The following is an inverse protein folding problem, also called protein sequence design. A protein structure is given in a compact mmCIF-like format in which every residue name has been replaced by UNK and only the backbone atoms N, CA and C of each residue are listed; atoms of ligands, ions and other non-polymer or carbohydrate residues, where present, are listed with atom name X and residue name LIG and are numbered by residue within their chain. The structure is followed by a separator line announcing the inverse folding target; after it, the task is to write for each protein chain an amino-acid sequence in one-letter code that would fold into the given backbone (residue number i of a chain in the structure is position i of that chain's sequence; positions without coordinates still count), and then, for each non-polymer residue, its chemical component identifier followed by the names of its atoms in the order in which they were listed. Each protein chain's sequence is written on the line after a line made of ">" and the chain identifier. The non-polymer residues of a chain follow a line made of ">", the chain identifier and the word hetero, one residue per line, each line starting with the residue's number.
data_IF_124165187359
#
_entry.id   IF_124165187359
#
_cell.length_a   1.000
_cell.length_b   1.000
_cell.length_c   1.000
_cell.angle_alpha   90.00
_cell.angle_beta   90.00
_cell.angle_gamma   90.00
#
_symmetry.space_group_name_H-M   'P 1'
#
loop_
_entity.id
_entity.type
_entity.pdbx_description
1 polymer ?
#
# COMPACT_ATOMS: atom_id res chain seq x y z
N UNK A 1 9.09 -15.20 -21.08
CA UNK A 1 7.35 -15.30 -20.59
C UNK A 1 8.43 -15.27 -18.84
N UNK A 2 8.19 -16.63 -18.87
CA UNK A 2 9.53 -16.81 -16.95
C UNK A 2 9.14 -15.19 -16.53
N UNK A 3 10.73 -15.11 -16.59
CA UNK A 3 11.23 -13.74 -15.84
C UNK A 3 10.09 -12.61 -15.88
N UNK A 4 9.38 -12.30 -16.78
CA UNK A 4 7.99 -11.51 -16.56
C UNK A 4 7.01 -11.63 -15.33
N UNK A 5 6.94 -13.48 -15.93
CA UNK A 5 6.19 -13.38 -14.24
C UNK A 5 6.32 -13.32 -13.32
N UNK A 6 7.62 -13.92 -13.37
CA UNK A 6 8.56 -13.91 -11.82
C UNK A 6 8.19 -12.42 -10.99
N UNK A 7 9.17 -11.51 -12.30
CA UNK A 7 9.24 -9.64 -11.35
C UNK A 7 7.75 -9.06 -11.48
N UNK A 8 7.06 -9.49 -11.85
CA UNK A 8 5.45 -9.56 -12.00
C UNK A 8 4.35 -9.73 -10.18
N UNK A 9 4.93 -10.88 -10.72
CA UNK A 9 4.85 -11.39 -8.40
C UNK A 9 5.44 -10.91 -7.38
N UNK A 10 6.54 -10.61 -7.48
CA UNK A 10 7.81 -9.96 -6.84
C UNK A 10 7.26 -8.64 -6.44
N UNK A 11 7.13 -8.13 -7.15
CA UNK A 11 6.89 -6.39 -7.35
C UNK A 11 4.81 -6.35 -6.68
N UNK A 12 4.18 -7.46 -7.41
CA UNK A 12 3.01 -7.78 -6.76
C UNK A 12 2.83 -7.80 -5.18
N UNK A 13 3.69 -8.79 -4.57
CA UNK A 13 3.96 -8.67 -3.49
C UNK A 13 4.34 -7.88 -2.46
N UNK A 14 5.58 -6.89 -3.18
CA UNK A 14 5.94 -5.74 -2.59
C UNK A 14 4.92 -4.68 -2.27
N UNK A 15 4.23 -4.69 -3.37
CA UNK A 15 3.17 -3.43 -3.16
C UNK A 15 2.11 -3.57 -2.56
N UNK A 16 1.48 -5.21 -2.20
CA UNK A 16 0.59 -5.54 -1.85
C UNK A 16 0.70 -4.78 -0.09
N UNK A 17 1.85 -4.65 0.14
CA UNK A 17 1.89 -4.01 1.45
C UNK A 17 1.56 -2.50 1.45
N UNK A 18 0.92 -1.85 0.57
CA UNK A 18 0.79 -0.54 0.37
C UNK A 18 -0.71 -0.85 0.31
N UNK A 19 -1.08 -1.58 -0.56
CA UNK A 19 -2.55 -2.02 -0.59
C UNK A 19 -3.08 -2.62 0.66
N UNK A 20 -2.36 -3.15 1.65
CA UNK A 20 -2.63 -3.14 2.94
C UNK A 20 -2.77 -2.31 3.73
N UNK A 21 -2.03 -1.11 3.48
CA UNK A 21 -2.18 -0.07 4.38
C UNK A 21 -3.22 0.91 4.54
N UNK A 22 -3.50 0.80 2.62
CA UNK A 22 -4.73 1.51 2.45
C UNK A 22 -6.19 0.79 3.10
N UNK A 23 -5.98 -0.25 2.80
CA UNK A 23 -7.07 -0.70 3.56
C UNK A 23 -7.23 -0.49 4.89
N UNK A 24 -6.00 -0.62 5.58
CA UNK A 24 -6.31 -0.28 7.28
C UNK A 24 -6.91 1.44 6.95
N UNK A 25 -6.37 2.08 6.28
CA UNK A 25 -6.45 3.71 6.47
C UNK A 25 -7.88 3.63 5.58
N UNK A 26 -7.99 3.78 4.64
CA UNK A 26 -8.88 3.91 3.60
C UNK A 26 -9.85 2.88 4.23
N UNK A 27 -9.99 1.86 4.12
CA UNK A 27 -11.79 0.96 4.28
C UNK A 27 -11.62 0.16 5.68
N UNK A 28 -11.01 0.40 6.59
CA UNK A 28 -11.20 0.12 8.28
C UNK A 28 -11.20 1.74 8.86
N UNK A 29 -10.52 2.76 8.85
CA UNK A 29 -10.79 3.89 9.30
C UNK A 29 -11.22 4.42 8.97
N UNK A 30 -12.27 4.51 7.58
CA UNK A 30 -12.82 5.55 6.67
C UNK A 30 -11.89 7.35 6.41
N UNK A 31 -10.58 6.85 6.40
CA UNK A 31 -9.71 7.92 6.43
C UNK A 31 -8.64 8.08 5.17
N UNK A 32 -8.71 8.72 3.86
CA UNK A 32 -8.41 9.57 3.24
C UNK A 32 -6.77 10.17 3.34
N UNK A 33 -6.03 8.70 3.82
CA UNK A 33 -4.47 9.67 3.90
C UNK A 33 -3.50 9.44 2.69
N UNK A 34 -3.31 10.80 2.47
CA UNK A 34 -2.39 10.89 0.98
C UNK A 34 -0.86 11.01 1.78
N UNK A 35 -0.77 10.81 2.82
CA UNK A 35 0.71 10.87 3.19
C UNK A 35 1.49 9.55 2.81
N UNK A 36 0.75 8.38 2.87
CA UNK A 36 1.21 7.37 1.75
C UNK A 36 2.38 7.42 1.07
N UNK A 37 2.27 8.17 -0.16
CA UNK A 37 3.33 8.73 -0.88
C UNK A 37 4.91 9.07 -0.73
N UNK A 38 4.76 10.07 0.43
CA UNK A 38 5.81 10.54 0.59
C UNK A 38 6.19 9.59 2.07
N UNK A 39 5.16 8.89 2.66
CA UNK A 39 5.90 7.99 3.58
C UNK A 39 6.55 6.50 2.46
N UNK A 40 5.95 6.06 1.56
CA UNK A 40 6.50 5.78 0.60
C UNK A 40 7.74 5.52 0.55
N UNK A 41 8.26 7.00 0.39
CA UNK A 41 9.83 7.39 -0.26
C UNK A 41 10.04 7.57 0.92
N UNK A 42 10.16 7.72 1.82
CA UNK A 42 10.66 8.08 3.65
C UNK A 42 11.28 6.94 3.78
N UNK A 43 10.86 5.16 3.54
CA UNK A 43 10.73 3.88 3.59
C UNK A 43 12.03 3.71 3.23
N UNK A 44 11.81 3.65 1.36
CA UNK A 44 12.77 3.23 0.50
C UNK A 44 14.00 4.48 1.15
N UNK A 45 14.22 5.55 1.17
CA UNK A 45 15.32 6.41 1.54
C UNK A 45 15.82 6.42 2.49
N UNK A 46 15.43 6.22 3.75
CA UNK A 46 15.46 5.30 4.69
C UNK A 46 16.45 4.00 4.93
N UNK A 47 16.08 3.15 4.23
CA UNK A 47 16.02 1.73 4.05
C UNK A 47 17.65 2.15 2.77
N UNK A 48 17.68 2.81 1.85
CA UNK A 48 18.72 2.57 1.33
C UNK A 48 20.24 3.29 2.01
N UNK A 49 19.89 3.94 2.75
CA UNK A 49 20.65 5.13 3.35
C UNK A 49 21.26 3.97 4.53
N UNK A 50 20.53 3.64 5.12
CA UNK A 50 21.13 2.57 6.65
C UNK A 50 21.62 1.25 6.05
N UNK A 51 21.36 0.66 4.96
CA UNK A 51 21.61 -0.52 4.17
C UNK A 51 22.89 -0.13 3.49
N UNK A 52 23.40 1.11 2.62
CA UNK A 52 24.54 1.52 2.49
C UNK A 52 25.52 1.79 3.44
N UNK A 53 24.58 1.89 4.89
CA UNK A 53 25.63 1.75 5.99
C UNK A 53 26.46 0.41 6.34
N UNK A 54 25.79 -0.49 5.71
CA UNK A 54 26.39 -2.17 6.01
C UNK A 54 25.01 -3.06 6.60
N UNK A 55 24.12 -2.15 7.09
CA UNK A 55 23.17 -2.38 7.91
C UNK A 55 21.69 -2.93 7.55
N UNK A 56 21.72 -3.36 6.77
CA UNK A 56 20.03 -3.83 5.32
C UNK A 56 19.14 -4.05 6.21
N UNK A 57 19.04 -5.51 7.11
CA UNK A 57 17.96 -5.81 8.24
C UNK A 57 17.94 -4.96 9.25
N UNK A 58 18.49 -4.34 9.66
CA UNK A 58 18.10 -3.27 10.98
C UNK A 58 17.51 -1.67 9.85
N UNK A 59 17.59 -1.50 8.62
CA UNK A 59 17.14 -0.41 7.66
C UNK A 59 15.82 -0.84 7.84
N UNK A 60 15.06 -1.90 7.12
CA UNK A 60 14.17 -2.22 7.50
C UNK A 60 13.08 -2.13 8.59
N UNK A 61 13.77 -1.95 9.76
CA UNK A 61 12.93 -1.41 11.28
C UNK A 61 12.69 -0.46 11.48
N UNK A 62 14.05 0.54 11.09
CA UNK A 62 13.88 2.04 11.07
C UNK A 62 13.26 2.76 9.90
N UNK A 63 13.04 2.39 8.86
CA UNK A 63 12.10 2.58 7.96
C UNK A 63 10.57 2.47 8.29
N UNK A 64 10.48 1.24 8.98
CA UNK A 64 9.02 1.37 9.94
C UNK A 64 8.73 2.25 10.84
N UNK A 65 9.77 2.16 11.39
CA UNK A 65 9.83 3.64 12.99
C UNK A 65 9.15 4.70 12.15
N UNK A 66 10.47 5.15 11.17
CA UNK A 66 10.23 6.27 10.25
C UNK A 66 8.46 6.62 9.54
N UNK A 67 8.27 5.84 9.18
CA UNK A 67 6.73 5.43 8.72
C UNK A 67 5.42 5.93 10.00
N UNK A 68 5.87 5.15 11.15
CA UNK A 68 4.78 5.34 12.35
C UNK A 68 5.21 6.91 12.69
N UNK A 69 6.56 7.65 12.68
CA UNK A 69 6.35 9.01 13.22
C UNK A 69 5.95 9.93 12.24
N UNK A 70 5.86 9.41 11.09
CA UNK A 70 4.94 10.26 9.36
C UNK A 70 3.67 10.46 9.72
N UNK A 71 3.07 8.80 10.09
CA UNK A 71 2.24 8.61 10.57
C UNK A 71 1.54 9.27 11.64
N UNK A 72 2.20 9.54 12.46
CA UNK A 72 2.06 10.20 13.97
C UNK A 72 1.77 11.49 13.71
N UNK A 73 2.56 12.08 12.97
CA UNK A 73 2.22 13.76 12.73
C UNK A 73 1.09 14.20 11.76
N UNK A 74 0.70 13.15 11.06
CA UNK A 74 -0.43 12.95 10.53
C UNK A 74 -1.90 13.22 11.28
N UNK A 75 -1.86 11.93 12.42
CA UNK A 75 -2.69 12.22 13.01
C UNK A 75 -2.77 13.14 14.10
N UNK A 76 -1.82 13.29 14.22
CA UNK A 76 -1.51 14.71 15.56
C UNK A 76 -2.12 15.90 14.96
N UNK A 77 -1.89 16.26 13.58
CA UNK A 77 -2.90 17.32 12.85
C UNK A 77 -4.41 17.03 12.76
N UNK A 78 -4.53 15.58 12.53
CA UNK A 78 -5.84 15.93 12.57
C UNK A 78 -6.69 15.18 13.44
N UNK A 79 -6.57 15.07 14.70
CA UNK A 79 -7.13 14.35 16.15
C UNK A 79 -6.73 15.59 16.83
N UNK A 80 -6.08 16.39 16.81
CA UNK A 80 -5.96 17.47 17.92
C UNK A 80 -5.91 18.94 17.34
N UNK A 81 -5.59 19.45 15.96
CA UNK A 81 -4.94 20.36 15.74
C UNK A 81 -6.83 20.43 14.72
N UNK A 82 -7.70 19.39 14.14
CA UNK A 82 -9.20 19.55 14.19
C UNK A 82 -8.83 19.48 12.33
N UNK A 83 -7.84 19.44 12.04
CA UNK A 83 -7.21 19.74 10.34
C UNK A 83 -7.99 18.18 9.67
N UNK A 84 -9.27 18.79 8.24
CA UNK A 84 -9.49 17.45 7.09
C UNK A 84 -8.12 16.92 7.23
N UNK A 85 -8.64 15.23 7.00
CA UNK A 85 -7.72 14.47 6.91
C UNK A 85 -6.99 14.62 5.57
N UNK A 86 -7.61 14.66 4.31
CA UNK A 86 -7.19 14.83 3.22
C UNK A 86 -6.23 16.07 3.37
N UNK A 87 -6.46 17.22 4.01
CA UNK A 87 -5.04 18.27 4.42
C UNK A 87 -3.95 17.80 5.06
N UNK A 88 -4.27 17.48 6.09
CA UNK A 88 -3.31 16.70 6.94
C UNK A 88 -2.24 15.94 6.50
N UNK A 89 -3.09 15.15 5.41
CA UNK A 89 -2.17 14.05 4.94
C UNK A 89 -1.19 14.55 3.54
N UNK A 90 -2.02 15.91 2.70
CA UNK A 90 -1.09 16.67 2.30
C UNK A 90 -0.23 17.46 2.82
N UNK A 91 -0.49 17.88 4.02
CA UNK A 91 1.27 19.11 4.75
C UNK A 91 1.95 18.19 4.88
N UNK A 92 1.38 16.87 5.60
CA UNK A 92 2.22 15.86 6.06
C UNK A 92 3.06 15.48 5.06
N UNK A 93 2.69 14.65 4.10
CA UNK A 93 3.47 14.67 2.07
C UNK A 93 4.27 15.77 1.64
N UNK A 94 3.82 17.00 1.53
CA UNK A 94 4.74 18.37 1.67
C UNK A 94 6.29 18.44 2.57
N UNK A 95 5.86 18.39 3.61
CA UNK A 95 7.05 18.04 4.70
C UNK A 95 8.06 17.13 4.78
N UNK A 96 7.59 15.56 4.42
CA UNK A 96 8.41 14.74 4.13
C UNK A 96 8.87 14.60 2.60
N UNK A 97 8.58 15.76 1.89
CA UNK A 97 9.58 15.59 0.72
C UNK A 97 10.88 16.04 1.05
N UNK A 98 10.94 17.16 2.20
CA UNK A 98 12.26 17.84 2.16
C UNK A 98 13.07 16.70 3.37
N UNK A 99 12.12 15.86 4.17
CA UNK A 99 12.90 14.81 5.41
C UNK A 99 13.38 13.63 4.34
N UNK A 100 12.54 13.40 3.02
CA UNK A 100 13.32 12.34 2.31
C UNK A 100 14.41 12.78 1.49
N UNK A 101 14.37 14.28 1.15
CA UNK A 101 15.85 14.63 1.15
C UNK A 101 16.83 14.89 1.74
N UNK A 102 16.85 15.09 3.16
CA UNK A 102 17.79 14.84 3.67
C UNK A 102 18.01 13.64 4.16
N UNK A 103 16.75 12.82 4.45
CA UNK A 103 17.57 11.28 4.61
C UNK A 103 18.34 10.61 3.19
N UNK A 104 18.35 11.23 2.11
CA UNK A 104 18.95 10.69 1.12
C UNK A 104 20.15 11.34 0.78
N UNK A 105 20.97 12.22 1.83
CA UNK A 105 21.87 12.93 1.67
C UNK A 105 21.82 14.55 0.41
N UNK A 106 20.85 14.86 0.79
CA UNK A 106 20.30 15.84 -0.32
C UNK A 106 20.26 15.58 -2.39
N UNK A 107 20.26 14.50 -2.59
CA UNK A 107 20.02 14.20 -3.80
C UNK A 107 18.67 13.73 -4.00
N UNK A 108 18.63 13.90 -5.35
CA UNK A 108 17.19 13.49 -5.53
C UNK A 108 17.42 11.90 -6.08
N UNK A 109 18.10 11.27 -6.37
CA UNK A 109 18.41 9.88 -6.42
C UNK A 109 19.64 9.53 -5.93
N UNK A 110 19.01 8.46 -5.10
CA UNK A 110 20.41 7.60 -4.73
C UNK A 110 20.03 5.91 -5.05
N UNK A 111 21.58 5.65 -5.39
CA UNK A 111 21.63 4.43 -5.66
C UNK A 111 22.80 3.45 -4.32
N UNK A 112 22.57 2.16 -4.59
CA UNK A 112 23.09 1.04 -3.38
C UNK A 112 23.92 0.42 -4.55
N UNK A 113 25.11 0.89 -4.99
CA UNK A 113 25.89 0.19 -5.99
C UNK A 113 26.97 -0.70 -4.94
N UNK A 114 26.61 -1.85 -5.07
CA UNK A 114 28.14 -2.78 -4.28
C UNK A 114 27.43 -2.64 -3.19
N UNK A 115 26.10 -2.44 -2.43
CA UNK A 115 25.98 -2.65 -0.68
C UNK A 115 25.27 -3.98 -1.12
N UNK A 116 25.25 -4.67 0.42
CA UNK A 116 24.42 -6.16 0.52
C UNK A 116 23.09 -5.74 0.91
N UNK A 117 21.96 -5.81 0.49
CA UNK A 117 21.02 -5.68 0.71
C UNK A 117 20.20 -7.16 1.00
N UNK A 118 19.70 -6.97 1.98
CA UNK A 118 18.36 -8.34 2.84
C UNK A 118 18.17 -10.09 1.55
N UNK A 119 18.15 -9.02 -0.06
CA UNK A 119 18.24 -10.04 -0.84
C UNK A 119 19.46 -10.59 -1.36
N UNK A 120 20.37 -9.67 -1.26
CA UNK A 120 22.31 -10.48 -1.27
C UNK A 120 22.05 -11.78 -0.10
N UNK A 121 22.09 -11.47 0.69
CA UNK A 121 21.98 -11.78 1.99
C UNK A 121 21.33 -13.04 1.93
N UNK A 122 20.30 -13.15 1.77
CA UNK A 122 19.71 -14.64 1.40
C UNK A 122 20.02 -15.49 0.13
N UNK A 123 20.84 -14.27 -0.72
CA UNK A 123 21.16 -15.07 -1.99
C UNK A 123 22.40 -16.49 -1.72
N UNK A 124 23.57 -15.28 -0.67
CA UNK A 124 24.52 -16.16 0.10
C UNK A 124 24.27 -17.21 1.00
N UNK A 125 23.19 -17.20 1.37
CA UNK A 125 22.70 -18.47 2.16
C UNK A 125 22.08 -19.53 1.15
N UNK A 126 22.88 -19.05 0.39
CA UNK A 126 21.83 -20.38 -1.18
C UNK A 126 20.43 -20.34 -0.60
N UNK A 127 19.83 -20.37 0.09
CA UNK A 127 18.10 -20.64 0.12
C UNK A 127 16.91 -20.10 -1.18
N UNK A 128 16.52 -21.27 -1.57
CA UNK A 128 15.84 -20.57 -3.04
C UNK A 128 16.38 -20.77 -3.75
N UNK A 129 17.57 -20.35 -4.91
CA UNK A 129 18.25 -20.70 -6.01
C UNK A 129 17.41 -19.44 -7.21
N UNK A 130 17.18 -19.78 -8.04
CA UNK A 130 16.38 -18.80 -8.88
C UNK A 130 15.54 -17.93 -8.35
N UNK A 131 14.76 -18.41 -6.99
CA UNK A 131 13.69 -17.65 -6.42
C UNK A 131 13.27 -17.27 -5.29
N UNK A 132 14.77 -16.56 -5.15
CA UNK A 132 15.19 -16.46 -3.58
C UNK A 132 14.60 -14.75 -3.30
N UNK A 133 14.11 -14.10 -4.28
CA UNK A 133 13.44 -12.43 -4.26
C UNK A 133 11.99 -13.16 -4.22
N UNK A 134 11.40 -13.72 -5.19
CA UNK A 134 10.38 -14.16 -4.63
C UNK A 134 10.05 -14.29 -3.14
N UNK A 135 10.89 -15.52 -2.77
CA UNK A 135 10.45 -16.18 -1.57
C UNK A 135 10.60 -14.99 -0.28
N UNK A 136 11.01 -14.04 -0.36
CA UNK A 136 11.62 -13.15 0.57
C UNK A 136 10.12 -11.80 0.39
N UNK A 137 10.14 -11.55 -0.89
CA UNK A 137 8.30 -10.92 -0.68
C UNK A 137 7.49 -11.36 -0.72
N UNK A 138 7.40 -12.66 -0.67
CA UNK A 138 5.85 -13.26 -0.24
C UNK A 138 6.00 -13.62 1.45
N UNK A 139 7.07 -13.94 1.78
CA UNK A 139 7.21 -14.17 3.15
C UNK A 139 7.05 -12.98 4.26
N UNK A 140 7.98 -11.74 3.79
CA UNK A 140 7.61 -10.51 4.36
C UNK A 140 5.96 -9.85 3.94
N UNK A 141 5.73 -9.83 2.64
CA UNK A 141 4.00 -9.89 2.46
C UNK A 141 3.37 -10.58 3.48
N UNK A 142 2.97 -11.95 3.49
CA UNK A 142 2.05 -13.04 4.41
C UNK A 142 2.29 -13.32 5.83
N UNK A 143 3.56 -12.12 6.37
CA UNK A 143 3.47 -12.34 7.65
C UNK A 143 3.15 -10.85 8.05
N UNK A 144 3.19 -9.89 7.47
CA UNK A 144 2.60 -8.29 7.28
C UNK A 144 1.41 -8.65 7.19
N UNK A 145 0.65 -9.41 6.28
CA UNK A 145 -0.92 -9.99 6.72
C UNK A 145 -1.32 -10.60 7.55
N UNK A 146 -0.48 -11.51 8.24
CA UNK A 146 -0.86 -12.26 9.40
C UNK A 146 -0.72 -11.29 10.91
N UNK A 147 0.21 -10.82 10.88
CA UNK A 147 0.29 -9.62 12.10
C UNK A 147 -0.97 -8.69 12.06
N UNK A 148 -1.20 -8.21 10.62
CA UNK A 148 -1.79 -7.13 10.35
C UNK A 148 -3.79 -7.69 10.98
N UNK A 149 -3.93 -9.01 10.37
CA UNK A 149 -5.06 -9.78 10.76
C UNK A 149 -5.21 -10.29 12.22
N UNK A 150 -4.07 -10.42 12.22
CA UNK A 150 -3.93 -10.97 14.32
C UNK A 150 -4.38 -9.48 14.84
N UNK A 151 -3.61 -8.50 14.54
CA UNK A 151 -3.98 -6.95 15.12
C UNK A 151 -5.05 -6.81 15.26
N UNK A 152 -5.65 -6.29 14.15
CA UNK A 152 -6.80 -6.03 13.84
C UNK A 152 -8.54 -6.85 14.71
N UNK A 153 -8.18 -8.54 15.29
CA UNK A 153 -8.69 -8.91 16.02
C UNK A 153 -8.35 -8.86 17.36
N UNK A 154 -7.30 -7.86 18.17
CA UNK A 154 -7.01 -7.50 19.13
C UNK A 154 -8.31 -6.92 20.22
N UNK A 155 -8.61 -6.31 20.94
CA UNK A 155 -8.78 -5.25 21.46
C UNK A 155 -9.12 -3.94 21.17
N UNK A 156 -7.62 -3.65 20.63
CA UNK A 156 -7.15 -1.91 19.82
C UNK A 156 -7.86 -2.19 18.18
N UNK A 157 -7.71 -3.37 17.77
CA UNK A 157 -7.77 -3.70 16.60
C UNK A 157 -9.30 -3.61 16.08
N UNK A 158 -10.16 -3.74 17.35
CA UNK A 158 -11.92 -3.71 17.34
C UNK A 158 -12.15 -2.69 17.64
N UNK A 159 -11.60 -1.19 18.48
CA UNK A 159 -11.81 -0.57 18.90
C UNK A 159 -11.69 0.19 17.45
N UNK A 160 -10.46 0.17 16.60
CA UNK A 160 -9.77 0.80 15.23
C UNK A 160 -11.40 1.32 14.27
N UNK A 161 -11.86 -0.25 14.04
CA UNK A 161 -12.62 -0.65 13.62
C UNK A 161 -14.32 -0.04 13.76
N UNK A 162 -14.36 0.03 15.56
CA UNK A 162 -15.66 0.66 15.27
C UNK A 162 -15.84 2.31 15.28
N UNK A 163 -14.46 2.88 15.06
CA UNK A 163 -13.93 4.57 15.64
C UNK A 163 -14.06 4.80 13.76
N UNK A 164 -13.69 3.45 12.58
CA UNK A 164 -14.51 3.90 11.44
C UNK A 164 -15.76 3.99 10.92
N UNK A 165 -16.22 3.36 11.67
CA UNK A 165 -17.86 2.94 11.61
C UNK A 165 -18.67 3.94 11.96
N UNK A 166 -18.17 4.52 13.21
CA UNK A 166 -18.91 5.50 14.03
C UNK A 166 -17.89 6.22 15.00
N UNK A 167 -17.34 7.28 14.80
CA UNK A 167 -16.22 7.95 15.81
C UNK A 167 -16.89 8.68 17.20
N UNK A 168 -18.43 8.78 16.78
CA UNK A 168 -19.26 9.37 18.25
C UNK A 168 -20.02 7.75 19.11
N UNK A 169 -20.22 7.47 18.33
CA UNK A 169 -20.83 5.79 19.16
C UNK A 169 -19.75 5.35 19.74
N UNK A 170 -18.51 5.21 19.63
CA UNK A 170 -16.99 5.01 20.02
C UNK A 170 -16.72 5.91 20.99
N UNK A 171 -16.83 7.46 21.06
CA UNK A 171 -16.73 8.50 22.23
C UNK A 171 -17.76 7.75 23.45
N UNK A 172 -18.97 7.90 22.96
CA UNK A 172 -19.83 7.11 23.75
C UNK A 172 -19.89 5.82 24.65
N UNK A 173 -18.95 5.18 24.18
CA UNK A 173 -18.58 3.83 25.12
C UNK A 173 -16.81 3.82 25.95
N UNK A 174 -17.03 5.60 25.78
CA UNK A 174 -15.75 5.84 26.81
C UNK A 174 -14.51 5.32 26.40
N UNK A 175 -14.14 4.98 25.18
CA UNK A 175 -13.21 4.80 24.21
C UNK A 175 -12.28 6.42 23.52
N UNK A 176 -10.79 6.92 23.83
CA UNK A 176 -11.01 7.96 22.78
C UNK A 176 -10.96 7.59 21.18
N UNK A 177 -11.70 8.08 20.53
CA UNK A 177 -11.28 7.81 18.78
C UNK A 177 -9.91 8.70 18.48
N UNK A 178 -9.36 9.78 18.79
CA UNK A 178 -7.99 9.97 18.72
C UNK A 178 -7.20 9.26 18.84
N UNK A 179 -7.24 8.55 19.76
CA UNK A 179 -6.33 7.72 20.01
C UNK A 179 -6.12 6.33 19.02
N UNK A 180 -7.43 6.03 18.47
CA UNK A 180 -7.13 4.56 17.95
C UNK A 180 -7.21 4.96 16.43
N UNK A 181 -7.58 6.57 16.08
CA UNK A 181 -7.20 7.30 14.75
C UNK A 181 -5.65 7.10 14.78
N UNK A 182 -5.32 7.88 15.82
CA UNK A 182 -3.51 7.98 16.01
C UNK A 182 -2.71 6.25 15.47
N UNK A 183 -3.21 5.26 16.66
CA UNK A 183 -2.79 3.89 16.08
C UNK A 183 -2.49 3.83 15.03
N UNK A 184 -4.22 3.42 14.69
CA UNK A 184 -4.29 3.07 13.08
C UNK A 184 -3.55 3.77 11.80
N UNK A 185 -3.39 5.17 11.77
CA UNK A 185 -2.09 5.60 10.75
C UNK A 185 -0.92 5.56 11.08
N UNK A 186 -0.23 5.66 12.21
CA UNK A 186 0.44 4.86 12.33
C UNK A 186 1.05 3.42 12.08
N UNK A 187 -0.03 2.74 12.13
CA UNK A 187 0.44 1.23 11.48
C UNK A 187 0.05 1.19 10.45
N UNK A 188 -0.47 1.72 8.85
CA UNK A 188 -1.18 2.00 8.23
C UNK A 188 0.47 2.94 7.54
N UNK A 189 0.77 4.24 7.87
CA UNK A 189 2.10 4.41 6.99
C UNK A 189 3.51 3.75 7.59
N UNK A 190 3.65 2.55 8.80
CA UNK A 190 4.26 1.67 8.71
C UNK A 190 4.62 0.60 8.00
N UNK A 191 3.41 0.12 7.58
CA UNK A 191 3.05 -0.78 6.79
C UNK A 191 3.61 -0.04 5.18
N UNK A 192 3.35 1.13 4.58
CA UNK A 192 3.84 1.99 3.65
C UNK A 192 4.85 1.66 3.46
N UNK A 193 5.57 2.07 4.55
CA UNK A 193 7.28 3.04 4.74
C UNK A 193 8.15 1.19 5.10
N UNK A 194 7.72 0.01 5.00
CA UNK A 194 8.19 -1.11 5.21
C UNK A 194 8.24 -1.63 3.59
N UNK A 195 6.94 -1.46 2.98
CA UNK A 195 6.92 -1.65 1.56
C UNK A 195 8.10 -0.62 0.43
N UNK A 196 8.18 0.50 0.98
CA UNK A 196 9.15 1.54 0.52
C UNK A 196 10.42 0.94 0.89
N UNK A 197 10.74 0.63 1.97
CA UNK A 197 11.67 -0.25 2.70
C UNK A 197 12.80 -1.58 1.49
N UNK A 198 11.43 -2.11 1.86
CA UNK A 198 11.88 -3.97 0.42
C UNK A 198 12.25 -2.98 -0.69
N UNK A 199 11.10 -2.24 -1.23
CA UNK A 199 10.85 -1.98 -2.57
C UNK A 199 12.35 -1.46 -3.01
N UNK A 200 13.28 -0.44 -2.36
CA UNK A 200 14.01 0.49 -2.26
C UNK A 200 15.26 -0.75 -2.06
N UNK A 201 15.38 -1.65 -1.30
CA UNK A 201 16.52 -2.35 -1.57
C UNK A 201 16.47 -3.58 -2.68
N UNK A 202 15.45 -3.74 -3.13
CA UNK A 202 14.75 -4.45 -4.17
C UNK A 202 15.62 -4.30 -5.54
N UNK A 203 15.24 -2.67 -5.98
CA UNK A 203 15.70 -1.63 -6.76
C UNK A 203 17.13 -1.72 -7.17
N UNK A 204 17.59 -1.82 -5.34
CA UNK A 204 18.98 -0.89 -5.04
C UNK A 204 19.33 0.66 -5.49
N UNK A 205 17.83 0.87 -5.65
CA UNK A 205 17.81 2.55 -6.14
C UNK A 205 16.55 3.32 -5.59
N UNK A 206 16.55 4.53 -4.73
CA UNK A 206 15.49 5.17 -4.59
C UNK A 206 15.50 6.41 -5.40
N UNK A 207 14.59 7.14 -5.99
CA UNK A 207 13.96 8.37 -6.43
C UNK A 207 12.83 8.98 -5.27
N UNK A 208 13.48 10.73 -5.50
CA UNK A 208 12.42 11.25 -5.01
C UNK A 208 11.13 11.10 -4.89
N UNK A 209 11.03 11.08 -6.60
CA UNK A 209 9.40 10.95 -7.01
C UNK A 209 8.79 9.80 -6.91
N UNK A 210 9.40 8.59 -6.69
CA UNK A 210 9.13 7.28 -6.96
C UNK A 210 7.70 6.63 -6.14
N UNK A 211 7.55 7.84 -4.84
CA UNK A 211 5.81 7.65 -4.22
C UNK A 211 4.71 8.15 -5.04
N UNK A 212 5.33 9.22 -6.04
CA UNK A 212 4.37 10.09 -6.71
C UNK A 212 3.44 8.66 -7.35
N UNK A 213 1.93 8.88 -6.77
CA UNK A 213 0.82 8.07 -7.44
C UNK A 213 0.62 6.71 -6.69
N UNK A 214 1.61 6.22 -5.61
CA UNK A 214 1.40 4.75 -5.12
C UNK A 214 0.03 5.16 -4.47
N UNK A 215 -0.67 6.04 -3.52
CA UNK A 215 -1.84 5.96 -2.98
C UNK A 215 -2.92 5.12 -3.94
N UNK A 216 -3.03 5.82 -5.35
CA UNK A 216 -3.68 5.35 -6.62
C UNK A 216 -3.49 3.98 -7.24
N UNK A 217 -2.67 3.30 -7.35
CA UNK A 217 -2.05 2.56 -7.22
C UNK A 217 -2.43 1.65 -5.86
N UNK A 218 -2.34 1.47 -5.05
CA UNK A 218 -2.81 1.23 -3.73
C UNK A 218 -4.19 0.65 -4.13
N UNK A 219 -4.86 1.70 -3.86
CA UNK A 219 -5.89 1.67 -4.03
C UNK A 219 -6.81 0.64 -5.09
N UNK A 220 -6.19 1.18 -6.06
CA UNK A 220 -6.31 0.19 -7.47
C UNK A 220 -6.52 -1.50 -7.27
N UNK A 221 -5.32 -1.42 -6.58
CA UNK A 221 -4.54 -3.20 -5.98
C UNK A 221 -6.20 -3.39 -5.14
N UNK A 222 -6.78 -2.58 -4.15
CA UNK A 222 -7.22 -2.67 -3.22
C UNK A 222 -8.79 -3.34 -3.72
N UNK A 223 -9.11 -2.39 -4.91
CA UNK A 223 -10.71 -2.24 -5.55
C UNK A 223 -10.30 -3.27 -6.39
N UNK A 224 -9.62 -3.83 -6.61
CA UNK A 224 -9.61 -5.12 -7.75
C UNK A 224 -9.51 -6.31 -6.59
N UNK A 225 -8.69 -6.41 -5.98
CA UNK A 225 -9.14 -7.40 -4.85
C UNK A 225 -10.68 -7.71 -4.17
N UNK A 226 -10.89 -6.60 -4.03
CA UNK A 226 -12.21 -6.31 -3.12
C UNK A 226 -13.44 -6.82 -4.36
N UNK A 227 -12.99 -6.60 -5.28
CA UNK A 227 -14.42 -6.93 -6.75
C UNK A 227 -14.38 -8.34 -6.72
N UNK A 228 -12.97 -9.04 -6.74
CA UNK A 228 -13.22 -10.46 -6.38
C UNK A 228 -13.55 -11.66 -5.95
N UNK A 229 -12.85 -10.63 -4.42
CA UNK A 229 -13.35 -11.75 -3.13
C UNK A 229 -14.41 -11.37 -2.02
N UNK A 230 -14.93 -9.86 -2.53
CA UNK A 230 -16.10 -9.25 -1.83
C UNK A 230 -15.39 -8.52 -0.79
N UNK A 231 -16.18 -8.55 -0.05
CA UNK A 231 -15.90 -6.98 1.10
C UNK A 231 -16.13 -7.55 2.43
N UNK A 232 -16.48 -8.85 2.60
CA UNK A 232 -17.33 -9.36 3.85
C UNK A 232 -16.52 -9.17 5.44
N UNK A 233 -14.81 -9.27 5.46
CA UNK A 233 -14.16 -10.15 6.63
C UNK A 233 -12.99 -9.31 6.18
N UNK A 234 -12.22 -9.09 7.47
CA UNK A 234 -10.81 -8.17 7.70
C UNK A 234 -9.66 -9.52 6.94
N UNK A 235 -10.14 -10.68 7.52
CA UNK A 235 -9.27 -11.90 6.52
C UNK A 235 -9.66 -11.42 5.50
N UNK A 236 -10.57 -11.87 4.76
CA UNK A 236 -10.77 -11.45 3.29
C UNK A 236 -10.42 -10.49 2.65
N UNK A 237 -10.18 -8.90 3.69
CA UNK A 237 -10.05 -7.70 2.85
C UNK A 237 -8.31 -7.71 2.84
N UNK A 238 -7.29 -8.46 3.31
CA UNK A 238 -6.13 -8.68 3.40
C UNK A 238 -5.76 -9.33 2.51
N UNK A 239 -6.44 -10.66 2.13
CA UNK A 239 -6.00 -11.59 1.18
C UNK A 239 -6.06 -10.64 -0.36
N UNK A 240 -7.75 -9.80 -0.30
CA UNK A 240 -7.80 -9.23 -1.61
C UNK A 240 -6.79 -8.32 -1.57
N UNK A 241 -6.50 -7.44 -0.47
CA UNK A 241 -5.41 -6.50 -1.22
C UNK A 241 -4.11 -7.09 -1.93
N UNK A 242 -4.08 -8.55 -1.13
CA UNK A 242 -2.48 -9.41 -1.81
C UNK A 242 -3.05 -9.77 -3.04
N UNK A 243 -4.05 -9.82 -3.75
CA UNK A 243 -4.30 -10.74 -4.89
C UNK A 243 -4.68 -9.66 -5.56
N UNK A 244 -4.99 -8.37 -5.40
CA UNK A 244 -5.57 -7.48 -6.43
C UNK A 244 -4.48 -7.02 -6.44
N UNK A 245 -2.99 -6.40 -6.03
CA UNK A 245 -1.93 -5.70 -6.14
C UNK A 245 -1.03 -7.30 -7.08
N UNK A 246 -1.22 -8.28 -6.97
CA UNK A 246 -1.17 -9.35 -7.76
C UNK A 246 -1.47 -9.38 -8.98
N UNK A 247 -3.04 -9.36 -9.35
CA UNK A 247 -3.43 -9.21 -10.52
C UNK A 247 -2.99 -7.11 -11.34
N UNK A 248 -2.91 -6.35 -10.33
CA UNK A 248 -2.79 -5.58 -11.16
C UNK A 248 -1.55 -5.31 -11.37
N UNK A 249 0.03 -5.53 -11.12
CA UNK A 249 0.93 -6.25 -11.33
C UNK A 249 1.27 -6.78 -12.97
N UNK A 250 0.55 -7.57 -12.93
CA UNK A 250 0.26 -8.68 -13.67
C UNK A 250 -0.10 -7.70 -15.46
N UNK A 251 -1.38 -6.89 -15.10
CA UNK A 251 -1.81 -6.13 -16.10
C UNK A 251 -1.05 -5.00 -16.70
N UNK A 252 0.06 -4.71 -15.64
CA UNK A 252 1.07 -3.67 -16.43
C UNK A 252 2.50 -4.71 -16.71
N UNK A 253 2.47 -5.87 -16.48
CA UNK A 253 3.38 -6.45 -16.89
C UNK A 253 3.35 -7.12 -18.47
N UNK A 254 2.21 -7.47 -18.42
CA UNK A 254 1.39 -7.58 -19.40
C UNK A 254 1.34 -6.16 -20.72
N UNK A 255 1.11 -4.95 -20.28
CA UNK A 255 1.02 -4.01 -21.69
C UNK A 255 2.65 -3.68 -21.44
N UNK A 256 3.08 -3.50 -20.59
CA UNK A 256 4.84 -3.10 -20.60
C UNK A 256 5.02 -4.12 -21.78
N UNK A 257 5.28 -5.44 -21.28
CA UNK A 257 5.63 -6.35 -22.75
C UNK A 257 5.44 -6.36 -24.34
N UNK A 258 4.35 -6.36 -23.93
CA UNK A 258 3.23 -5.89 -25.74
C UNK A 258 4.26 -4.69 -26.74
N UNK A 259 5.08 -3.99 -25.62
CA UNK A 259 5.63 -2.46 -26.24
C UNK A 259 4.72 -1.87 -26.67
N UNK A 260 3.01 -1.91 -27.16
CA UNK A 260 1.95 -1.07 -27.40
C UNK A 260 2.16 0.23 -27.17
N UNK A 261 2.43 0.89 -25.81
CA UNK A 261 1.94 1.79 -25.56
C UNK A 261 3.93 2.73 -25.16
N UNK A 262 4.59 3.68 -25.27
CA UNK A 262 5.41 4.20 -24.77
C UNK A 262 5.80 3.84 -23.55
N UNK A 263 7.33 4.31 -23.13
CA UNK A 263 7.47 4.36 -21.80
C UNK A 263 7.13 5.60 -20.90
N UNK A 264 6.93 6.43 -21.59
CA UNK A 264 6.19 8.09 -21.25
C UNK A 264 4.83 7.86 -21.19
N UNK A 265 4.08 7.14 -21.64
CA UNK A 265 2.66 7.10 -21.27
C UNK A 265 2.29 5.52 -20.26
N UNK A 266 2.91 5.41 -19.38
CA UNK A 266 2.63 4.14 -18.27
C UNK A 266 2.09 4.69 -17.30
N UNK A 267 2.19 5.90 -17.03
CA UNK A 267 1.74 6.90 -15.81
C UNK A 267 -0.11 7.38 -16.27
N UNK A 268 -0.37 7.31 -17.96
CA UNK A 268 -1.34 7.24 -18.19
C UNK A 268 -2.41 6.08 -18.36
N UNK A 269 -1.41 5.39 -18.60
CA UNK A 269 -2.15 3.58 -18.65
C UNK A 269 -2.52 3.37 -16.97
N UNK A 270 -1.53 4.04 -16.21
CA UNK A 270 -1.83 3.63 -14.50
C UNK A 270 -3.39 4.24 -14.16
N UNK A 271 -3.39 5.21 -15.04
CA UNK A 271 -4.49 6.24 -14.43
C UNK A 271 -5.68 5.03 -15.26
N UNK A 272 -5.71 5.23 -16.31
CA UNK A 272 -7.02 4.43 -17.04
C UNK A 272 -7.12 3.01 -16.47
N UNK A 273 -6.11 2.25 -16.21
CA UNK A 273 -6.61 0.83 -15.30
C UNK A 273 -7.49 1.42 -13.70
N UNK A 274 -6.92 2.08 -13.39
CA UNK A 274 -7.12 2.60 -11.59
C UNK A 274 -8.81 2.69 -11.88
N UNK A 275 -8.90 3.64 -13.21
CA UNK A 275 -10.32 4.22 -13.54
C UNK A 275 -11.54 3.01 -13.82
N UNK A 276 -10.54 1.97 -14.62
CA UNK A 276 -11.41 0.97 -14.85
C UNK A 276 -12.10 0.37 -14.14
N UNK A 277 -10.95 -0.39 -12.73
CA UNK A 277 -10.63 -0.57 -11.67
C UNK A 277 -11.52 0.00 -10.68
N UNK A 278 -11.96 1.28 -10.71
CA UNK A 278 -13.20 2.07 -9.50
C UNK A 278 -14.12 2.23 -10.23
N UNK A 279 -14.35 2.05 -11.78
CA UNK A 279 -16.01 1.83 -12.19
C UNK A 279 -16.55 0.59 -12.03
N UNK A 280 -15.84 -0.51 -12.44
CA UNK A 280 -15.99 -1.86 -12.67
C UNK A 280 -17.25 -2.30 -11.41
N UNK A 281 -17.13 -2.11 -10.08
CA UNK A 281 -18.20 -2.05 -9.27
C UNK A 281 -19.73 -1.63 -9.28
N UNK A 282 -19.76 -0.35 -10.02
CA UNK A 282 -20.51 0.53 -10.67
C UNK A 282 -21.20 0.11 -11.81
N UNK A 283 -20.30 -0.15 -12.99
CA UNK A 283 -20.50 -0.83 -13.85
C UNK A 283 -21.05 -2.34 -13.57
N UNK A 284 -21.32 -3.09 -12.99
CA UNK A 284 -21.75 -4.76 -12.35
C UNK A 284 -23.04 -4.21 -12.03
N UNK A 285 -23.16 -3.12 -11.47
CA UNK A 285 -24.47 -2.80 -10.23
C UNK A 285 -25.42 -2.21 -11.73
N UNK A 286 -24.67 -1.46 -12.37
CA UNK A 286 -25.86 -0.83 -13.35
C UNK A 286 -26.12 -2.04 -14.32
N UNK A 287 -25.62 -3.38 -14.83
CA UNK A 287 -25.77 -4.26 -15.84
C UNK A 287 -26.67 -5.04 -14.96
N UNK A 288 -26.49 -5.22 -13.80
CA UNK A 288 -27.28 -5.92 -12.48
C UNK A 288 -28.80 -5.05 -12.90
N UNK A 289 -28.61 -3.78 -12.69
CA UNK A 289 -30.49 -3.62 -12.88
C UNK A 289 -30.73 -3.42 -13.72
N UNK A 290 -30.08 -3.56 -14.93
CA UNK A 290 -30.64 -3.27 -16.43
C UNK A 290 -31.29 -4.82 -16.76
N UNK A 291 -30.60 -5.92 -16.41
CA UNK A 291 -30.82 -7.26 -16.39
C UNK A 291 -32.15 -7.29 -15.89
N UNK A 292 -32.08 -6.66 -13.93
CA UNK A 292 -33.00 -6.96 -13.47
C UNK A 292 -34.71 -6.17 -14.41
N UNK A 293 -34.38 -4.81 -14.95
CA UNK A 293 -35.33 -4.35 -15.59
C UNK A 293 -35.82 -5.07 -16.62
N UNK A 294 -34.94 -5.48 -17.56
CA UNK A 294 -35.52 -6.20 -18.99
C UNK A 294 -36.08 -7.41 -18.47
N UNK A 295 -35.69 -8.33 -17.41
CA UNK A 295 -36.56 -9.57 -16.88
C UNK A 295 -38.28 -9.45 -16.08
N UNK A 296 -38.22 -7.75 -16.01
CA UNK A 296 -39.40 -7.43 -15.58
C UNK A 296 -40.19 -7.10 -16.34
N UNK A 297 -39.83 -6.32 -17.14
CA UNK A 297 -40.54 -5.78 -18.74
C UNK A 297 -40.72 -6.98 -19.45
N UNK A 298 -40.29 -8.20 -19.58
CA UNK A 298 -40.84 -9.68 -20.03
C UNK A 298 -41.48 -10.29 -19.19
N UNK A 299 -41.88 -10.21 -18.04
CA UNK A 299 -42.83 -10.17 -17.45
C UNK A 299 -44.47 -9.45 -17.09
N UNK A 300 -44.12 -8.80 -17.39
CA UNK A 300 -45.40 -7.55 -17.67
C UNK A 300 -45.97 -7.35 -19.25
N UNK A 301 -45.30 -8.28 -20.13
CA UNK A 301 -45.23 -8.17 -21.23
C UNK A 301 -46.52 -9.97 -21.88
N UNK A 302 -46.40 -10.67 -20.90
CA UNK A 302 -47.54 -11.83 -21.14
C UNK A 302 -48.17 -11.85 -20.04
#
# INVERSE_FOLDING_TARGET
>A
MLIITQTALELGFLYALVAMALFLSYRILDIADLTTDGCFVLGAAVSVTVTAAGHPVLAIFVAMLAGACAGFVTAFLQTKLGVPSILAGIVTNTGLYTVNLMAMGWKSNQSLLGGKTVFTMLRETGIGGEWYELLLAAFVTILAGLLLVLFLGTRMGLSIRATGDNPDMVRASSLNPSFTITVGLCLANMLTALSGAIVGQYQKTVDINSGTGIVVIGLACLIIGETLLGRRSVKKGVIAAILGSIVYRFIYAIVFYTKIVPVECLKLLTAIIVALAIAAPSIQKWATFQKRKMAARNKEGV
#
